data_IF_430596660179
#
_entry.id   IF_430596660179
#
_cell.length_a   1.000
_cell.length_b   1.000
_cell.length_c   1.000
_cell.angle_alpha   90.00
_cell.angle_beta   90.00
_cell.angle_gamma   90.00
#
_symmetry.space_group_name_H-M   'P 1'
#
loop_
_entity.id
_entity.type
_entity.pdbx_description
1 polymer ?
#
# COMPACT_ATOMS: atom_id res chain seq x y z
N UNK A 1 -18.20 9.58 -11.46
CA UNK A 1 -18.19 8.03 -10.36
C UNK A 1 -17.47 6.82 -11.17
N UNK A 2 -16.52 6.33 -10.44
CA UNK A 2 -16.29 4.94 -10.01
C UNK A 2 -16.88 4.78 -8.65
N UNK A 3 -17.43 3.80 -8.64
CA UNK A 3 -17.42 3.46 -6.76
C UNK A 3 -16.21 2.15 -7.38
N UNK A 4 -15.59 1.77 -6.49
CA UNK A 4 -14.65 0.42 -6.35
C UNK A 4 -14.98 -0.32 -5.44
N UNK A 5 -16.01 -1.20 -5.74
CA UNK A 5 -16.06 -2.61 -4.48
C UNK A 5 -14.80 -2.34 -3.93
N UNK A 6 -14.96 -2.15 -2.25
CA UNK A 6 -14.08 -1.39 -0.98
C UNK A 6 -12.99 -2.99 -1.30
N UNK A 7 -11.92 -3.49 -1.84
CA UNK A 7 -10.81 -3.89 -1.13
C UNK A 7 -9.99 -2.56 -0.97
N UNK A 8 -9.54 -2.66 0.45
CA UNK A 8 -8.27 -1.69 1.08
C UNK A 8 -6.93 -1.29 -0.09
N UNK A 9 -6.94 -0.49 -0.10
CA UNK A 9 -5.32 -0.45 -1.03
C UNK A 9 -5.12 0.93 -0.52
N UNK A 10 -3.42 1.03 -0.83
CA UNK A 10 -2.82 2.42 -0.83
C UNK A 10 -1.87 2.60 -1.82
N UNK A 11 -1.34 3.85 -2.05
CA UNK A 11 -0.51 3.95 -2.83
C UNK A 11 0.50 4.97 -2.70
N UNK A 12 2.07 5.08 -2.95
CA UNK A 12 3.30 5.72 -3.13
C UNK A 12 3.78 5.95 -4.03
N UNK A 13 4.43 7.52 -4.17
CA UNK A 13 5.17 7.38 -5.38
C UNK A 13 6.67 7.06 -5.22
N UNK A 14 7.40 6.63 -5.91
CA UNK A 14 9.11 6.55 -5.70
C UNK A 14 9.54 7.66 -7.04
N UNK A 15 10.34 8.65 -6.86
CA UNK A 15 10.44 9.28 -8.16
C UNK A 15 11.87 8.82 -8.59
N UNK A 16 12.25 7.43 -8.83
CA UNK A 16 13.22 6.34 -9.17
C UNK A 16 12.56 5.33 -9.82
N UNK A 17 13.14 4.78 -11.22
CA UNK A 17 12.44 3.55 -11.47
C UNK A 17 13.63 2.64 -11.35
N UNK A 18 14.76 2.94 -10.35
CA UNK A 18 15.30 1.75 -9.96
C UNK A 18 14.98 0.98 -8.52
N UNK A 19 14.88 -0.11 -8.28
CA UNK A 19 13.92 -1.16 -7.32
C UNK A 19 15.00 -0.92 -6.14
N UNK A 20 15.95 -0.70 -6.01
CA UNK A 20 16.51 -0.57 -4.83
C UNK A 20 16.23 0.87 -3.79
N UNK A 21 15.70 2.06 -4.71
CA UNK A 21 14.93 3.27 -3.92
C UNK A 21 13.31 2.73 -3.73
N UNK A 22 12.82 1.71 -3.77
CA UNK A 22 11.63 1.83 -3.51
C UNK A 22 10.99 1.50 -2.25
N UNK A 23 12.00 0.93 -1.46
CA UNK A 23 11.82 0.33 -0.17
C UNK A 23 10.85 1.44 0.63
N UNK A 24 11.60 2.93 0.48
CA UNK A 24 10.32 4.17 1.19
C UNK A 24 9.08 4.46 0.62
N UNK A 25 8.87 4.18 -0.41
CA UNK A 25 7.28 3.85 -1.02
C UNK A 25 6.79 2.83 -0.31
N UNK A 26 7.69 2.15 -0.69
CA UNK A 26 6.74 0.50 -0.36
C UNK A 26 6.27 0.47 0.99
N UNK A 27 6.96 1.14 2.37
CA UNK A 27 6.89 1.82 3.20
C UNK A 27 6.29 2.29 3.84
N UNK A 28 6.16 3.78 2.98
CA UNK A 28 5.08 4.38 2.56
C UNK A 28 3.70 3.90 2.59
N UNK A 29 3.49 3.06 1.62
CA UNK A 29 1.97 2.46 1.24
C UNK A 29 1.28 1.39 1.90
N UNK A 30 2.23 0.44 2.50
CA UNK A 30 2.41 -0.35 3.94
C UNK A 30 1.90 0.28 5.12
N UNK A 31 2.12 1.49 5.40
CA UNK A 31 1.90 2.20 6.62
C UNK A 31 0.50 2.62 6.25
N UNK A 32 0.32 3.47 4.90
CA UNK A 32 -1.10 4.22 4.42
C UNK A 32 -2.17 3.07 4.82
N UNK A 33 -2.02 1.52 4.23
CA UNK A 33 -2.74 0.40 4.35
C UNK A 33 -3.01 -0.24 5.63
N UNK A 34 -2.02 -0.35 6.36
CA UNK A 34 -2.16 -0.58 8.05
C UNK A 34 -3.00 0.36 8.91
N UNK A 35 -3.09 2.01 8.12
CA UNK A 35 -3.88 2.82 8.94
C UNK A 35 -5.64 2.52 8.29
N UNK A 36 -5.36 2.89 7.20
CA UNK A 36 -7.21 2.32 6.86
C UNK A 36 -7.61 0.57 7.42
N UNK A 37 -6.63 -0.13 7.81
CA UNK A 37 -7.15 -1.44 8.34
C UNK A 37 -7.20 -1.23 9.87
N UNK A 38 -6.71 -0.44 10.11
CA UNK A 38 -6.60 -0.41 11.69
C UNK A 38 -7.71 0.22 12.59
N UNK A 39 -8.20 -0.52 13.40
CA UNK A 39 -9.00 0.17 14.36
C UNK A 39 -8.83 1.47 15.15
N UNK A 40 -9.97 1.82 15.36
CA UNK A 40 -9.51 3.45 15.73
C UNK A 40 -8.22 3.78 16.86
N UNK A 41 -8.67 2.60 17.86
CA UNK A 41 -8.04 2.53 19.02
C UNK A 41 -6.88 1.43 18.89
N UNK A 42 -6.66 1.18 17.97
CA UNK A 42 -4.99 -0.17 17.63
C UNK A 42 -3.96 0.43 18.39
N UNK A 43 -3.25 0.09 19.29
CA UNK A 43 -1.80 0.08 19.87
C UNK A 43 -0.44 0.02 19.17
N UNK A 44 -0.85 -0.62 17.86
CA UNK A 44 -0.10 -1.23 16.59
C UNK A 44 -0.98 -1.22 15.49
N UNK A 45 -0.70 -0.63 14.21
CA UNK A 45 -1.45 -0.29 13.62
C UNK A 45 -1.01 -1.28 12.68
N UNK A 46 0.52 -1.54 12.52
CA UNK A 46 1.05 -2.50 11.21
C UNK A 46 0.49 -4.18 11.65
N UNK A 47 0.19 -4.30 13.26
CA UNK A 47 -0.22 -5.51 13.49
C UNK A 47 -1.70 -6.21 12.89
N UNK A 48 -2.41 -5.28 11.88
CA UNK A 48 -3.40 -5.42 11.77
C UNK A 48 -2.77 -6.43 9.96
N UNK A 49 -1.78 -6.09 9.78
CA UNK A 49 -1.53 -6.87 8.32
C UNK A 49 -0.62 -8.00 8.78
N UNK A 50 -0.76 -8.60 10.01
CA UNK A 50 -0.10 -9.83 10.06
C UNK A 50 -0.96 -11.02 9.64
N UNK A 51 -0.78 -11.96 9.33
CA UNK A 51 -0.96 -12.98 8.45
C UNK A 51 -1.90 -13.08 7.33
N UNK A 52 -2.32 -11.32 6.49
CA UNK A 52 -2.85 -11.29 5.91
C UNK A 52 -1.82 -11.13 4.66
N UNK A 53 -2.59 -11.87 3.18
CA UNK A 53 -1.83 -11.83 2.34
C UNK A 53 -1.65 -10.45 1.45
N UNK A 54 -0.86 -10.21 0.91
CA UNK A 54 -0.54 -8.41 0.25
C UNK A 54 -0.19 -9.14 -0.99
N UNK A 55 -1.14 -8.17 -1.99
CA UNK A 55 -0.77 -8.20 -3.21
C UNK A 55 -0.34 -6.61 -3.40
N UNK A 56 1.24 -6.75 -4.26
CA UNK A 56 2.35 -5.70 -4.57
C UNK A 56 1.44 -4.92 -5.95
N UNK A 57 1.65 -4.14 -6.35
CA UNK A 57 1.49 -3.69 -7.70
C UNK A 57 2.12 -2.43 -8.20
N UNK A 58 3.20 -2.49 -8.97
CA UNK A 58 4.08 -1.68 -9.47
C UNK A 58 3.65 -0.94 -10.44
N UNK A 59 3.79 0.49 -11.20
CA UNK A 59 3.45 0.76 -12.42
C UNK A 59 4.24 1.77 -12.43
N UNK A 60 4.46 1.89 -13.70
CA UNK A 60 5.63 3.11 -14.42
C UNK A 60 4.40 4.09 -14.65
N UNK A 61 5.10 5.27 -13.87
CA UNK A 61 4.74 7.03 -13.44
C UNK A 61 5.77 7.73 -14.48
N UNK A 62 5.04 9.00 -14.97
CA UNK A 62 5.90 10.10 -15.83
C UNK A 62 7.12 10.41 -14.58
N UNK A 63 6.94 10.22 -13.33
CA UNK A 63 7.80 10.84 -12.58
C UNK A 63 8.70 9.77 -11.92
N UNK A 64 8.25 8.87 -11.97
CA UNK A 64 9.06 7.29 -11.56
C UNK A 64 8.73 6.16 -11.65
N UNK A 65 7.83 5.76 -10.20
CA UNK A 65 6.92 4.72 -10.48
C UNK A 65 6.02 4.80 -9.20
N UNK A 66 4.86 4.25 -8.99
CA UNK A 66 3.59 4.06 -8.73
C UNK A 66 3.61 2.54 -8.07
N UNK A 67 3.54 2.88 -6.59
CA UNK A 67 3.68 1.74 -5.57
C UNK A 67 2.38 1.11 -4.91
N UNK A 68 1.45 0.50 -5.61
CA UNK A 68 -0.10 0.06 -5.05
C UNK A 68 0.13 -0.95 -4.17
N UNK A 69 -0.12 -0.91 -2.51
CA UNK A 69 -0.53 -2.19 -2.08
C UNK A 69 -1.65 -2.57 -1.38
N UNK A 70 -2.49 -3.94 -1.90
CA UNK A 70 -3.80 -4.03 -1.54
C UNK A 70 -3.87 -5.15 -0.99
N UNK A 71 -4.83 -5.59 -0.08
CA UNK A 71 -5.21 -6.89 0.27
C UNK A 71 -6.24 -7.39 -0.44
N UNK A 72 -5.97 -8.69 -1.20
CA UNK A 72 -6.89 -9.10 -2.15
C UNK A 72 -8.32 -9.48 -1.06
N UNK A 73 -9.38 -9.66 -2.13
CA UNK A 73 -10.79 -10.13 -1.46
C UNK A 73 -10.92 -11.65 -1.80
N UNK A 74 -11.04 -12.48 -0.71
CA UNK A 74 -10.99 -13.88 -0.73
C UNK A 74 -12.84 -14.13 -1.36
#
# INVERSE_FOLDING_TARGET
>A
MPEPEESYSAEAEATSRDPHDWGRAMALAVTRLAEQLAPEDAEDIHASLVDKDLCLNIRDDPAGVMIRVSVPRE
#
